data_IF_500131618611
#
_entry.id   IF_500131618611
#
_cell.length_a   1.000
_cell.length_b   1.000
_cell.length_c   1.000
_cell.angle_alpha   90.00
_cell.angle_beta   90.00
_cell.angle_gamma   90.00
#
_symmetry.space_group_name_H-M   'P 1'
#
loop_
_entity.id
_entity.type
_entity.pdbx_description
1 polymer ?
#
# COMPACT_ATOMS: atom_id res chain seq x y z
N UNK A 1 10.14 9.93 -11.70
CA UNK A 1 11.78 9.90 -11.24
C UNK A 1 12.11 8.99 -10.98
N UNK A 2 13.48 7.90 -11.50
CA UNK A 2 14.35 6.78 -11.22
C UNK A 2 15.54 6.52 -10.89
N UNK A 3 16.13 5.98 -9.96
CA UNK A 3 17.58 5.99 -10.05
C UNK A 3 18.02 4.79 -9.70
N UNK A 4 19.21 3.99 -10.59
CA UNK A 4 19.78 2.93 -9.93
C UNK A 4 20.95 3.35 -8.35
N UNK A 5 20.87 2.91 -7.53
CA UNK A 5 21.19 3.02 -5.86
C UNK A 5 22.33 2.43 -5.90
N UNK A 6 22.47 0.95 -6.58
CA UNK A 6 23.80 -0.09 -6.48
C UNK A 6 23.78 -0.81 -7.43
N UNK A 7 24.26 -1.53 -7.89
CA UNK A 7 24.26 -3.33 -7.93
C UNK A 7 22.61 -3.73 -8.40
N UNK A 8 21.81 -3.65 -6.85
CA UNK A 8 20.75 -4.24 -6.17
C UNK A 8 19.78 -3.98 -5.70
N UNK A 9 19.73 -2.64 -6.56
CA UNK A 9 19.01 -1.54 -5.93
C UNK A 9 18.46 -0.34 -6.79
N UNK A 10 17.55 -0.09 -7.38
CA UNK A 10 16.63 1.05 -7.96
C UNK A 10 15.82 1.36 -6.73
N UNK A 11 15.55 3.05 -7.26
CA UNK A 11 14.33 3.33 -6.13
C UNK A 11 14.17 4.59 -6.75
N UNK A 12 12.59 4.95 -6.90
CA UNK A 12 11.74 5.92 -7.63
C UNK A 12 10.78 6.29 -6.78
N UNK A 13 10.28 7.32 -7.47
CA UNK A 13 8.73 8.10 -7.02
C UNK A 13 7.83 8.63 -8.63
N UNK A 14 6.72 8.32 -8.46
CA UNK A 14 5.51 8.84 -8.66
C UNK A 14 4.74 9.98 -8.45
N UNK A 15 4.04 10.65 -8.91
CA UNK A 15 3.30 11.82 -8.79
C UNK A 15 2.37 11.79 -9.40
N UNK A 16 1.25 11.72 -9.04
CA UNK A 16 0.08 11.13 -9.65
C UNK A 16 -1.53 12.35 -9.30
N UNK A 17 -1.91 12.82 -10.09
CA UNK A 17 -3.19 13.19 -9.76
C UNK A 17 -4.53 12.52 -10.46
N UNK A 18 -5.64 12.47 -10.19
CA UNK A 18 -6.94 12.02 -10.42
C UNK A 18 -7.96 12.31 -9.23
N UNK A 19 -8.27 10.98 -8.72
CA UNK A 19 -9.04 11.50 -7.89
C UNK A 19 -8.99 11.78 -6.62
N UNK A 20 -7.64 11.58 -5.84
CA UNK A 20 -7.01 12.29 -5.09
C UNK A 20 -6.25 13.09 -5.93
N UNK A 21 -6.16 14.32 -5.38
CA UNK A 21 -5.26 15.57 -5.83
C UNK A 21 -4.21 15.50 -5.91
N UNK A 22 -3.17 15.12 -5.25
CA UNK A 22 -1.50 15.11 -5.07
C UNK A 22 -1.58 13.29 -4.46
N UNK A 23 -1.45 12.68 -5.31
CA UNK A 23 -0.63 11.21 -4.83
C UNK A 23 1.02 11.08 -5.16
N UNK A 24 1.37 10.87 -3.99
CA UNK A 24 3.13 10.40 -4.10
C UNK A 24 3.44 9.36 -3.85
N UNK A 25 4.00 8.19 -4.51
CA UNK A 25 4.12 7.27 -4.32
C UNK A 25 5.50 7.22 -4.51
N UNK A 26 6.27 6.67 -3.48
CA UNK A 26 8.02 6.46 -3.45
C UNK A 26 8.03 5.17 -3.88
N UNK A 27 9.27 4.78 -4.59
CA UNK A 27 9.53 2.94 -4.20
C UNK A 27 10.65 2.73 -3.67
N UNK A 28 11.29 1.51 -3.41
CA UNK A 28 12.38 0.35 -3.65
C UNK A 28 12.45 -0.33 -4.23
N UNK A 29 13.12 -0.92 -4.83
CA UNK A 29 13.51 -2.23 -5.75
C UNK A 29 14.18 -2.65 -5.35
N UNK A 30 14.40 -4.04 -5.01
CA UNK A 30 15.96 -4.36 -4.80
C UNK A 30 15.60 -6.19 -5.77
N UNK A 31 16.76 -6.30 -6.46
CA UNK A 31 17.04 -7.91 -6.75
C UNK A 31 18.42 -8.75 -6.11
N UNK A 32 17.44 -9.75 -6.30
CA UNK A 32 18.67 -11.15 -6.09
C UNK A 32 19.94 -11.34 -6.71
N UNK A 33 19.78 -10.48 -7.47
CA UNK A 33 20.73 -10.61 -8.75
C UNK A 33 21.56 -9.21 -9.50
N UNK A 34 22.43 -9.48 -9.75
CA UNK A 34 23.15 -8.23 -10.61
C UNK A 34 22.23 -7.30 -11.14
N UNK A 35 21.97 -5.89 -11.28
CA UNK A 35 21.63 -5.52 -12.68
C UNK A 35 22.94 -4.88 -13.12
N UNK A 36 23.21 -6.21 -14.03
CA UNK A 36 24.01 -5.50 -15.18
C UNK A 36 24.05 -4.43 -15.96
N UNK A 37 22.66 -4.18 -16.75
CA UNK A 37 22.38 -2.77 -17.33
C UNK A 37 21.59 -2.45 -17.13
N UNK A 38 21.20 -0.92 -16.48
CA UNK A 38 20.43 -0.13 -16.25
C UNK A 38 19.79 0.51 -17.23
N UNK A 39 18.73 1.35 -17.65
CA UNK A 39 18.47 1.53 -18.95
C UNK A 39 17.21 2.36 -18.66
N UNK A 40 17.18 3.76 -18.26
CA UNK A 40 15.84 4.48 -18.18
C UNK A 40 15.40 5.36 -19.57
N UNK A 41 14.20 5.18 -19.66
CA UNK A 41 13.82 6.43 -21.03
C UNK A 41 13.30 7.47 -20.48
N UNK A 42 12.89 8.74 -21.30
CA UNK A 42 11.84 9.60 -21.17
C UNK A 42 11.07 9.47 -22.37
N UNK A 43 9.67 8.55 -22.17
CA UNK A 43 9.21 8.30 -23.09
C UNK A 43 9.57 6.34 -23.81
N UNK A 44 10.14 7.04 -24.85
CA UNK A 44 10.53 6.07 -25.74
C UNK A 44 11.99 6.77 -26.26
N UNK A 45 12.71 7.58 -25.62
CA UNK A 45 14.06 7.62 -25.87
C UNK A 45 14.92 7.22 -24.78
N UNK A 46 15.82 6.32 -25.71
CA UNK A 46 16.89 5.77 -23.99
C UNK A 46 17.77 7.09 -23.58
N UNK A 47 18.43 6.82 -22.01
CA UNK A 47 19.01 7.61 -21.35
C UNK A 47 19.80 7.45 -20.89
N UNK A 48 21.75 7.45 -21.30
CA UNK A 48 22.80 6.57 -20.87
C UNK A 48 22.81 7.38 -19.17
N UNK A 49 21.68 7.35 -18.58
CA UNK A 49 22.54 8.07 -16.95
C UNK A 49 21.31 6.81 -16.04
N UNK A 50 22.36 7.38 -14.54
CA UNK A 50 21.69 5.98 -13.45
C UNK A 50 20.68 6.73 -13.07
N UNK A 51 20.31 7.77 -13.24
CA UNK A 51 18.80 8.90 -12.65
C UNK A 51 18.30 9.37 -13.92
N UNK A 52 17.13 9.77 -13.87
CA UNK A 52 16.00 10.22 -14.80
C UNK A 52 15.00 11.08 -14.09
N UNK A 53 14.56 12.24 -14.72
CA UNK A 53 13.28 12.88 -13.31
C UNK A 53 12.65 13.52 -14.82
N UNK A 54 12.07 12.64 -15.81
CA UNK A 54 10.63 13.41 -16.85
C UNK A 54 9.64 13.15 -15.99
N UNK A 55 8.55 13.39 -17.06
CA UNK A 55 7.01 13.18 -16.83
C UNK A 55 6.53 11.70 -16.99
N UNK A 56 7.27 11.08 -18.37
CA UNK A 56 6.96 9.62 -18.64
C UNK A 56 8.18 8.56 -18.31
N UNK A 57 8.80 8.50 -17.70
CA UNK A 57 9.76 7.66 -16.92
C UNK A 57 9.47 6.18 -17.13
N UNK A 58 10.47 5.97 -17.70
CA UNK A 58 10.14 4.07 -18.45
C UNK A 58 11.73 3.80 -17.40
N UNK A 59 12.22 2.24 -17.16
CA UNK A 59 13.23 1.92 -16.80
C UNK A 59 12.73 -0.14 -17.77
N UNK A 60 14.08 -0.41 -18.03
CA UNK A 60 14.71 -2.09 -18.49
C UNK A 60 15.53 -2.15 -17.53
N UNK A 61 15.76 -3.62 -16.51
CA UNK A 61 16.76 -3.28 -15.93
C UNK A 61 17.36 -5.54 -16.66
N UNK A 62 18.61 -4.77 -17.02
CA UNK A 62 19.10 -6.34 -17.81
C UNK A 62 19.72 -7.29 -16.53
N UNK A 63 19.45 -8.36 -16.53
CA UNK A 63 19.94 -9.33 -15.56
C UNK A 63 21.02 -9.96 -16.79
N UNK A 64 21.99 -11.04 -16.19
CA UNK A 64 23.37 -11.13 -16.97
C UNK A 64 22.21 -12.80 -17.38
N UNK A 65 23.19 -13.80 -17.89
CA UNK A 65 22.30 -15.20 -17.92
C UNK A 65 22.18 -16.19 -16.86
N UNK A 66 21.00 -15.69 -16.03
CA UNK A 66 20.62 -16.05 -15.08
C UNK A 66 19.18 -16.93 -15.61
N UNK A 67 18.67 -17.97 -14.83
CA UNK A 67 17.50 -18.88 -14.83
C UNK A 67 16.09 -18.19 -14.22
N UNK A 68 16.72 -17.36 -13.23
CA UNK A 68 15.86 -16.82 -11.99
C UNK A 68 16.00 -15.21 -11.40
N UNK A 69 15.36 -14.65 -11.56
CA UNK A 69 15.31 -13.43 -10.87
C UNK A 69 14.51 -12.82 -9.74
N UNK A 70 14.96 -12.88 -8.25
CA UNK A 70 13.59 -12.86 -7.39
C UNK A 70 14.15 -11.18 -7.03
N UNK A 71 12.63 -10.69 -7.51
CA UNK A 71 12.41 -8.76 -7.05
C UNK A 71 11.79 -8.46 -5.70
N UNK A 72 11.93 -7.93 -5.14
CA UNK A 72 11.17 -7.53 -3.80
C UNK A 72 10.91 -5.74 -3.90
N UNK A 73 9.82 -5.10 -3.72
CA UNK A 73 9.57 -4.00 -4.45
C UNK A 73 8.74 -3.66 -2.69
N UNK A 74 8.94 -2.42 -2.13
CA UNK A 74 8.14 -1.40 -1.34
C UNK A 74 7.95 -0.08 -1.56
N UNK A 75 6.87 0.08 -0.97
CA UNK A 75 6.74 1.53 -1.04
C UNK A 75 6.49 2.37 0.12
N UNK A 76 6.19 3.87 -0.09
CA UNK A 76 6.03 4.75 0.44
C UNK A 76 5.17 6.29 0.43
N UNK A 77 4.31 6.20 1.07
CA UNK A 77 4.26 8.36 0.92
C UNK A 77 4.59 9.33 1.03
N UNK A 78 5.98 8.98 1.94
CA UNK A 78 6.88 9.69 2.44
C UNK A 78 7.85 10.06 1.35
N UNK A 79 8.88 8.95 1.49
CA UNK A 79 10.44 8.98 0.90
C UNK A 79 11.25 7.59 0.54
N UNK A 80 11.88 7.71 -0.48
CA UNK A 80 12.72 6.57 -0.75
C UNK A 80 13.27 5.94 0.32
N UNK A 81 13.53 6.14 1.51
CA UNK A 81 14.07 5.91 2.37
C UNK A 81 13.40 5.23 3.48
N UNK A 82 12.05 5.50 3.44
CA UNK A 82 10.63 4.86 4.13
C UNK A 82 10.48 4.10 3.46
N UNK A 83 10.56 3.75 2.36
CA UNK A 83 10.21 2.72 1.41
C UNK A 83 11.10 1.52 1.69
N UNK A 84 12.57 1.85 1.61
CA UNK A 84 13.47 0.74 2.02
C UNK A 84 13.73 -0.08 3.50
N UNK A 85 13.01 1.22 4.23
CA UNK A 85 12.81 1.02 6.23
C UNK A 85 11.65 0.22 6.07
N UNK A 86 10.63 -0.02 5.03
CA UNK A 86 9.37 -0.82 4.84
C UNK A 86 9.86 -1.90 4.51
N UNK A 87 10.69 -2.22 3.39
CA UNK A 87 11.40 -3.35 2.89
C UNK A 87 12.15 -4.04 3.76
N UNK A 88 12.94 -3.40 4.21
CA UNK A 88 13.45 -4.26 5.73
C UNK A 88 13.15 -5.25 6.49
N UNK A 89 12.37 -3.90 7.20
CA UNK A 89 11.00 -4.75 8.21
C UNK A 89 9.64 -5.85 7.61
N UNK A 90 9.48 -5.56 6.81
CA UNK A 90 8.71 -6.31 6.18
C UNK A 90 8.83 -7.66 5.70
N UNK A 91 9.84 -7.81 4.79
CA UNK A 91 10.87 -8.32 3.81
C UNK A 91 12.12 -8.51 3.99
N UNK A 92 12.36 -9.37 4.65
CA UNK A 92 13.83 -8.86 5.18
C UNK A 92 14.95 -10.15 4.42
N UNK A 93 13.85 -11.20 3.83
CA UNK A 93 14.23 -12.85 3.37
C UNK A 93 14.45 -12.57 2.26
N UNK A 94 14.75 -13.77 1.08
CA UNK A 94 14.64 -13.92 0.08
C UNK A 94 13.94 -15.34 -0.33
N UNK A 95 13.23 -15.66 0.83
CA UNK A 95 12.43 -17.26 0.52
C UNK A 95 10.75 -16.97 0.25
N UNK A 96 10.70 -17.28 -0.70
CA UNK A 96 9.79 -16.94 -1.79
C UNK A 96 8.75 -17.67 -1.05
N UNK A 97 8.82 -19.11 -0.98
CA UNK A 97 7.77 -19.80 -0.14
C UNK A 97 7.35 -19.56 1.17
N UNK A 98 8.32 -19.53 2.27
CA UNK A 98 7.76 -18.60 3.26
C UNK A 98 7.16 -17.51 3.11
N UNK A 99 7.60 -16.39 2.10
CA UNK A 99 6.41 -15.26 2.05
C UNK A 99 4.87 -15.94 1.89
N UNK A 100 4.98 -17.09 1.19
CA UNK A 100 3.44 -17.21 0.33
C UNK A 100 2.80 -18.05 1.84
N UNK A 101 3.94 -19.39 2.15
CA UNK A 101 2.79 -19.24 3.88
C UNK A 101 2.55 -18.25 4.58
N UNK A 102 3.34 -17.63 4.89
CA UNK A 102 2.96 -16.32 5.91
C UNK A 102 1.89 -15.73 5.47
N UNK A 103 1.41 -15.27 3.83
CA UNK A 103 0.43 -14.75 3.95
C UNK A 103 -0.96 -15.59 3.79
N UNK A 104 -0.55 -16.90 3.43
CA UNK A 104 -2.03 -17.43 3.80
C UNK A 104 -2.51 -18.22 5.34
N UNK A 105 -0.93 -17.60 6.29
CA UNK A 105 -1.28 -18.12 7.46
C UNK A 105 -2.29 -17.06 8.26
N UNK A 106 -1.44 -15.89 7.52
CA UNK A 106 -2.23 -14.78 8.23
C UNK A 106 -3.88 -14.25 7.41
N UNK A 107 -4.22 -14.63 6.24
CA UNK A 107 -5.17 -14.27 5.91
C UNK A 107 -6.44 -15.98 6.23
N UNK A 108 -5.80 -16.86 6.20
CA UNK A 108 -6.74 -17.99 7.25
C UNK A 108 -7.38 -17.63 8.54
N UNK A 109 -5.84 -16.66 9.40
CA UNK A 109 -6.12 -16.48 10.79
C UNK A 109 -7.32 -15.47 10.57
N UNK A 110 -7.61 -14.33 9.69
CA UNK A 110 -8.28 -13.23 9.43
C UNK A 110 -9.85 -13.95 9.22
N UNK A 111 -9.72 -15.25 8.35
CA UNK A 111 -11.17 -15.60 8.26
C UNK A 111 -11.77 -16.63 8.78
N UNK A 112 -10.80 -17.00 9.48
CA UNK A 112 -11.20 -18.13 10.85
C UNK A 112 -11.67 -17.18 12.11
N UNK A 113 -11.88 -15.80 12.02
CA UNK A 113 -12.29 -15.16 12.96
C UNK A 113 -14.49 -14.93 12.61
N UNK A 114 -14.73 -16.03 11.75
CA UNK A 114 -16.10 -16.40 11.03
C UNK A 114 -16.31 -17.55 10.55
N UNK A 115 -16.52 -18.58 11.13
CA UNK A 115 -16.73 -19.83 10.82
C UNK A 115 -18.36 -20.14 10.08
N UNK A 116 -18.47 -21.01 9.24
CA UNK A 116 -19.72 -21.47 8.86
C UNK A 116 -19.69 -22.79 8.32
N UNK A 117 -21.00 -23.75 8.83
CA UNK A 117 -21.59 -25.04 9.00
C UNK A 117 -22.00 -24.68 7.79
N UNK A 118 -22.31 -25.62 6.59
CA UNK A 118 -23.15 -25.79 5.74
C UNK A 118 -22.20 -27.09 4.54
N UNK A 119 -23.30 -27.79 4.56
CA UNK A 119 -23.14 -29.33 3.26
C UNK A 119 -23.48 -28.75 1.85
N UNK A 120 -23.48 -27.31 1.84
CA UNK A 120 -23.50 -26.13 0.45
C UNK A 120 -22.71 -25.83 0.16
N UNK A 121 -21.00 -26.15 -0.56
CA UNK A 121 -20.12 -25.83 -0.74
C UNK A 121 -20.53 -24.77 -1.87
N UNK A 122 -21.08 -24.37 -2.64
CA UNK A 122 -20.99 -23.04 -2.63
C UNK A 122 -21.67 -21.89 -1.99
N UNK A 123 -22.36 -21.97 -1.27
CA UNK A 123 -22.78 -20.85 0.15
C UNK A 123 -21.63 -21.05 0.56
N UNK A 124 -20.56 -22.19 1.00
CA UNK A 124 -18.95 -21.54 1.68
C UNK A 124 -18.42 -20.53 0.83
N UNK A 125 -18.55 -20.91 -0.23
CA UNK A 125 -17.25 -20.10 -1.18
C UNK A 125 -17.77 -18.91 -1.11
N UNK A 126 -19.37 -18.74 -1.37
CA UNK A 126 -19.74 -17.49 -1.42
C UNK A 126 -19.76 -16.33 0.03
N UNK A 127 -19.65 -17.55 0.87
CA UNK A 127 -19.39 -16.67 2.45
C UNK A 127 -17.94 -16.33 2.22
N UNK A 128 -16.74 -17.02 2.34
CA UNK A 128 -15.55 -16.63 2.32
C UNK A 128 -15.45 -15.71 1.68
N UNK A 129 -15.92 -15.64 0.39
CA UNK A 129 -15.32 -14.73 -0.67
C UNK A 129 -15.88 -13.63 0.02
N UNK A 130 -16.80 -13.18 0.45
CA UNK A 130 -17.71 -12.31 1.05
C UNK A 130 -16.88 -11.16 2.28
N UNK A 131 -16.73 -12.55 2.77
CA UNK A 131 -15.81 -12.13 4.30
C UNK A 131 -14.50 -11.73 4.12
N UNK A 132 -14.24 -12.28 3.04
CA UNK A 132 -12.51 -11.73 2.34
C UNK A 132 -12.24 -10.11 2.08
N UNK A 133 -13.79 -9.99 0.83
CA UNK A 133 -14.05 -8.48 0.81
C UNK A 133 -14.16 -7.39 1.15
N UNK A 134 -14.75 -7.95 2.93
CA UNK A 134 -15.08 -7.19 4.03
C UNK A 134 -13.64 -6.42 4.46
N UNK A 135 -12.53 -7.48 4.11
CA UNK A 135 -10.98 -6.81 4.78
C UNK A 135 -10.21 -6.11 3.80
N UNK A 136 -10.41 -5.80 2.73
CA UNK A 136 -10.19 -5.44 1.40
C UNK A 136 -10.00 -3.81 1.73
N UNK A 137 -10.78 -3.06 2.35
CA UNK A 137 -10.70 -1.77 2.86
C UNK A 137 -11.30 -1.81 4.45
N UNK A 138 -10.90 -0.41 4.65
CA UNK A 138 -9.63 0.43 4.45
C UNK A 138 -8.11 -0.08 4.59
N UNK A 139 -7.63 0.27 3.81
CA UNK A 139 -6.17 0.18 3.59
C UNK A 139 -5.01 1.19 4.77
N UNK A 140 -4.04 0.08 5.05
CA UNK A 140 -3.19 1.02 6.14
C UNK A 140 -2.21 1.75 5.06
N UNK A 141 -2.33 2.76 5.74
CA UNK A 141 -1.81 3.98 5.16
C UNK A 141 -0.45 4.78 6.30
N UNK A 142 0.55 3.88 6.39
CA UNK A 142 1.72 4.37 7.63
C UNK A 142 2.89 3.30 7.14
N UNK A 143 4.04 4.33 7.22
CA UNK A 143 5.12 3.38 7.30
C UNK A 143 5.79 2.68 8.79
N UNK A 144 6.00 1.53 8.59
CA UNK A 144 6.59 0.82 9.67
C UNK A 144 7.19 1.80 10.76
N UNK A 145 7.83 3.30 10.49
CA UNK A 145 7.77 3.99 11.76
C UNK A 145 6.72 4.89 12.06
N UNK A 146 6.03 4.69 11.70
CA UNK A 146 4.30 5.32 11.54
C UNK A 146 4.15 6.65 10.79
N UNK A 147 5.18 6.80 10.39
CA UNK A 147 4.87 8.13 9.42
C UNK A 147 4.01 7.83 7.75
N UNK A 148 3.24 8.67 7.89
CA UNK A 148 2.75 9.10 6.66
C UNK A 148 2.21 10.58 6.05
N UNK A 149 1.51 10.70 4.87
CA UNK A 149 1.45 11.80 4.56
C UNK A 149 0.04 12.19 4.49
N UNK A 150 -0.08 12.97 4.95
CA UNK A 150 -1.46 13.82 5.18
C UNK A 150 -2.25 14.66 4.20
N UNK A 151 -3.68 14.85 4.89
CA UNK A 151 -4.57 15.52 3.59
C UNK A 151 -4.31 17.19 3.11
N UNK A 152 -3.52 17.61 3.28
CA UNK A 152 -2.91 18.79 3.38
C UNK A 152 -1.39 18.78 2.68
N UNK A 153 -0.53 17.40 2.48
CA UNK A 153 0.30 16.91 1.77
C UNK A 153 1.40 17.13 3.18
N UNK A 154 1.28 17.45 4.14
CA UNK A 154 2.17 17.51 5.39
C UNK A 154 3.21 15.49 5.31
N UNK A 155 3.93 15.97 5.96
CA UNK A 155 4.60 14.06 7.09
C UNK A 155 3.94 14.64 8.17
N UNK A 156 3.15 13.63 8.66
CA UNK A 156 2.83 13.20 10.00
C UNK A 156 3.71 11.95 10.62
N UNK A 157 3.68 12.02 11.96
CA UNK A 157 3.91 10.68 12.39
C UNK A 157 3.38 10.37 13.47
N UNK A 158 2.88 9.38 13.96
CA UNK A 158 2.10 8.34 14.70
C UNK A 158 2.47 7.36 14.95
N UNK A 159 3.68 6.95 15.79
CA UNK A 159 4.04 5.90 15.63
C UNK A 159 3.51 4.45 17.29
N UNK A 160 2.18 4.69 17.52
CA UNK A 160 1.18 4.28 18.61
C UNK A 160 0.18 4.38 17.57
N UNK A 161 0.13 4.43 16.48
CA UNK A 161 -1.39 4.21 15.89
C UNK A 161 -0.85 3.76 14.54
N UNK A 162 -1.79 3.02 13.99
CA UNK A 162 -1.98 2.79 13.14
C UNK A 162 -2.38 3.76 11.91
N UNK A 163 -2.41 4.66 10.87
CA UNK A 163 -3.27 5.55 10.10
C UNK A 163 -3.89 4.51 8.62
N UNK A 164 -5.17 4.51 7.90
CA UNK A 164 -5.92 3.81 7.41
C UNK A 164 -6.50 5.31 6.18
N UNK A 165 -6.43 4.88 5.19
CA UNK A 165 -7.32 5.38 3.91
C UNK A 165 -7.79 4.53 2.95
N UNK A 166 -8.64 5.15 2.06
CA UNK A 166 -9.84 4.46 1.31
C UNK A 166 -10.74 3.89 2.23
N UNK A 167 -11.52 4.94 2.90
CA UNK A 167 -12.69 5.46 3.56
C UNK A 167 -13.76 5.62 3.00
N UNK A 168 -14.50 4.21 2.13
CA UNK A 168 -15.60 4.49 1.66
C UNK A 168 -17.03 4.62 2.65
N UNK A 169 -17.25 5.82 3.23
CA UNK A 169 -18.08 5.97 4.23
C UNK A 169 -19.49 5.51 4.27
N UNK A 170 -20.05 6.50 2.96
CA UNK A 170 -21.13 6.33 2.28
C UNK A 170 -21.65 5.00 2.01
N UNK A 171 -20.92 3.88 1.79
CA UNK A 171 -20.97 2.40 1.45
C UNK A 171 -21.21 1.59 2.87
N UNK A 172 -20.22 1.89 3.77
CA UNK A 172 -19.67 0.71 5.09
C UNK A 172 -20.49 1.52 6.20
N UNK A 173 -20.92 2.14 6.29
CA UNK A 173 -21.77 3.42 7.40
C UNK A 173 -23.00 1.99 7.83
N UNK A 174 -23.66 1.32 7.14
CA UNK A 174 -24.85 0.85 7.53
C UNK A 174 -24.21 -0.91 7.85
N UNK A 175 -23.22 -1.57 7.47
CA UNK A 175 -22.92 -2.84 7.61
C UNK A 175 -21.88 -3.35 7.74
N UNK A 176 -20.89 -2.36 7.34
CA UNK A 176 -18.86 -2.95 7.07
C UNK A 176 -18.31 -2.18 8.43
N UNK A 177 -18.74 -1.29 9.03
CA UNK A 177 -18.63 -0.65 10.33
C UNK A 177 -19.11 -1.27 11.49
N UNK A 178 -20.39 -1.56 11.62
CA UNK A 178 -21.14 -2.29 12.78
C UNK A 178 -20.52 -3.64 12.65
N UNK A 179 -20.09 -4.24 11.28
CA UNK A 179 -19.17 -5.64 11.80
C UNK A 179 -18.26 -5.43 12.21
N UNK A 180 -16.81 -4.45 11.34
CA UNK A 180 -15.83 -4.43 12.15
C UNK A 180 -16.12 -4.32 13.78
N UNK A 181 -16.62 -3.45 14.35
CA UNK A 181 -16.75 -3.36 15.83
C UNK A 181 -16.80 -4.88 16.60
N UNK A 182 -17.21 -6.18 15.35
CA UNK A 182 -17.50 -7.59 16.07
C UNK A 182 -16.51 -8.48 15.70
N UNK A 183 -15.55 -8.20 14.41
CA UNK A 183 -14.85 -9.27 14.05
C UNK A 183 -13.51 -8.21 13.98
N UNK A 184 -13.29 -7.05 13.91
CA UNK A 184 -12.37 -6.64 14.00
C UNK A 184 -11.63 -5.27 15.51
N UNK A 185 -12.41 -5.55 16.63
CA UNK A 185 -12.46 -4.21 17.42
C UNK A 185 -11.05 -3.86 18.14
N UNK A 186 -9.63 -4.02 17.96
CA UNK A 186 -8.35 -3.76 17.80
C UNK A 186 -8.46 -2.99 16.48
N UNK A 187 -9.07 -2.49 15.53
CA UNK A 187 -8.71 -1.91 14.10
C UNK A 187 -9.67 -0.61 14.30
N UNK A 188 -10.88 -0.75 14.95
CA UNK A 188 -11.78 0.52 15.17
C UNK A 188 -11.44 1.67 15.30
N UNK A 189 -10.72 1.82 16.90
CA UNK A 189 -9.70 3.04 17.50
C UNK A 189 -8.76 3.80 16.63
N UNK A 190 -8.18 2.63 15.56
CA UNK A 190 -7.22 3.40 14.31
C UNK A 190 -8.05 3.70 13.47
N UNK A 191 -9.03 3.32 12.56
CA UNK A 191 -9.56 3.98 11.78
C UNK A 191 -10.51 5.46 12.46
N UNK A 192 -10.84 5.32 13.37
CA UNK A 192 -11.73 7.08 14.18
C UNK A 192 -10.54 7.55 14.36
N UNK A 193 -9.20 7.59 14.59
CA UNK A 193 -8.47 8.23 14.85
C UNK A 193 -7.45 9.16 13.63
N UNK A 194 -7.25 7.78 12.56
CA UNK A 194 -7.55 8.22 11.03
C UNK A 194 -8.18 9.27 10.47
N UNK A 195 -9.67 8.93 10.59
CA UNK A 195 -10.94 10.28 10.54
C UNK A 195 -10.62 11.22 11.09
N UNK A 196 -10.24 11.36 12.73
CA UNK A 196 -9.75 12.49 13.38
C UNK A 196 -8.51 13.02 13.42
N UNK A 197 -7.67 12.51 12.84
CA UNK A 197 -6.61 12.76 11.98
C UNK A 197 -6.54 13.89 10.68
N UNK A 198 -7.67 13.06 9.66
CA UNK A 198 -8.15 13.92 8.24
C UNK A 198 -8.66 15.09 8.88
N UNK A 199 -9.85 14.93 9.50
CA UNK A 199 -10.50 16.50 10.08
C UNK A 199 -9.10 17.28 10.96
N UNK A 200 -8.13 17.19 11.32
CA UNK A 200 -7.29 18.31 11.95
C UNK A 200 -6.32 18.78 10.73
N UNK A 201 -6.34 17.82 10.03
CA UNK A 201 -5.71 18.27 8.50
C UNK A 201 -6.02 19.03 7.76
N UNK A 202 -7.57 19.18 7.85
CA UNK A 202 -8.25 19.99 6.31
C UNK A 202 -9.64 20.49 7.29
N UNK A 203 -9.80 20.55 8.43
CA UNK A 203 -11.05 20.92 8.99
C UNK A 203 -12.78 20.17 8.35
N UNK A 204 -12.28 19.36 8.17
CA UNK A 204 -13.24 18.58 7.51
C UNK A 204 -13.53 16.95 7.86
N UNK A 205 -14.28 16.49 8.12
CA UNK A 205 -14.15 14.82 8.19
C UNK A 205 -14.32 14.71 6.98
N UNK A 206 -13.37 13.08 6.45
CA UNK A 206 -13.35 12.40 5.48
C UNK A 206 -15.35 12.37 4.94
N UNK A 207 -15.49 12.24 3.83
CA UNK A 207 -16.65 12.22 3.04
C UNK A 207 -15.67 10.31 2.05
N UNK A 208 -14.78 10.70 1.66
CA UNK A 208 -13.78 9.67 0.50
C UNK A 208 -12.45 9.79 0.57
N UNK A 209 -11.93 9.68 1.66
CA UNK A 209 -10.38 9.76 1.66
C UNK A 209 -9.96 8.71 0.84
N UNK A 210 -8.93 9.14 0.04
CA UNK A 210 -7.38 8.25 -0.45
C UNK A 210 -6.50 8.32 -0.14
N UNK A 211 -5.14 8.27 -0.38
CA UNK A 211 -4.21 8.70 -0.64
C UNK A 211 -3.40 9.92 -0.98
N UNK A 212 -3.54 11.09 0.85
CA UNK A 212 -3.13 12.24 0.44
C UNK A 212 -4.28 13.45 -0.20
N UNK A 213 -5.27 12.67 -0.31
CA UNK A 213 -6.71 13.70 -0.75
C UNK A 213 -7.83 13.30 -0.59
N UNK A 214 -8.45 14.09 -0.26
CA UNK A 214 -10.48 13.81 -0.39
C UNK A 214 -10.42 13.89 -2.12
N UNK A 215 -11.54 12.63 -2.13
CA UNK A 215 -12.59 12.89 -3.68
C UNK A 215 -13.56 13.70 -3.82
N UNK A 216 -14.04 13.84 -2.38
CA UNK A 216 -15.16 14.85 -2.57
C UNK A 216 -16.02 14.08 -3.42
N UNK A 217 -16.21 12.70 -3.02
CA UNK A 217 -17.18 11.60 -4.13
C UNK A 217 -18.09 10.92 -3.06
N UNK A 218 -19.63 11.36 -3.84
CA UNK A 218 -21.09 10.81 -2.89
C UNK A 218 -21.50 11.34 -1.51
N UNK A 219 -21.08 13.04 -1.39
CA UNK A 219 -21.28 13.17 -0.08
C UNK A 219 -22.83 13.36 0.17
N UNK A 220 -23.12 13.05 1.49
CA UNK A 220 -24.61 13.62 1.83
C UNK A 220 -25.53 11.86 2.37
N UNK A 221 -24.01 11.82 3.41
CA UNK A 221 -24.38 10.90 4.65
C UNK A 221 -24.02 11.64 5.83
#
# INVERSE_FOLDING_TARGET
YIRKVDDYTVEGYRYVRGWSPSRKVYFVLKSDQKIEKFTAYDDNTPKLWDQLKVESVKSVLTFGNVKEVKIKVAISSVSCDNAAMNLQAELSHWDFDKVVKMSSDRWNKQLDKMTVESDDEAAKRVFYTAHYHTMIAPTLYCDVNGEYRGMNDMIYTDPKKANYTTLSLWDTYRALNPLMTIIQPEMVDNVINSMLSIYRQQDKLPIWPLMSGETNCMPGY
#
